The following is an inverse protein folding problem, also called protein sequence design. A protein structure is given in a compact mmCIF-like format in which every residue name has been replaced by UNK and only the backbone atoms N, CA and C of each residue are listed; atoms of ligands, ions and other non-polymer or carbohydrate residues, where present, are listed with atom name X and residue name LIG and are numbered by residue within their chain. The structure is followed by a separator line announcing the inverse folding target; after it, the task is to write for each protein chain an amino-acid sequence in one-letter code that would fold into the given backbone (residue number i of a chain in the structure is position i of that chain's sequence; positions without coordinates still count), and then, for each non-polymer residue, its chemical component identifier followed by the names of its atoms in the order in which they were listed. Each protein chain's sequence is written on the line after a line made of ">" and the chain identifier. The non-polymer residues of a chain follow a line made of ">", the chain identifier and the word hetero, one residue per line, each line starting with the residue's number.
data_IF_061105545335
#
_entry.id   IF_061105545335
#
_cell.length_a   1.000
_cell.length_b   1.000
_cell.length_c   1.000
_cell.angle_alpha   90.00
_cell.angle_beta   90.00
_cell.angle_gamma   90.00
#
_symmetry.space_group_name_H-M   'P 1'
#
loop_
_entity.id
_entity.type
_entity.pdbx_description
1 polymer ?
#
# COMPACT_ATOMS: atom_id res chain seq x y z
N UNK A 1 -6.59 -14.10 -5.19
CA UNK A 1 -6.61 -14.18 -3.59
C UNK A 1 -6.67 -15.47 -3.41
N UNK A 2 -6.26 -15.48 -1.93
CA UNK A 2 -5.98 -17.33 -0.91
C UNK A 2 -7.38 -17.47 -0.50
N UNK A 3 -7.42 -18.98 -1.13
CA UNK A 3 -9.13 -19.05 -0.24
C UNK A 3 -8.50 -19.78 0.95
N UNK A 4 -7.32 -19.57 1.30
CA UNK A 4 -6.78 -20.30 2.76
C UNK A 4 -7.56 -19.98 3.98
N UNK A 5 -8.67 -20.37 4.58
CA UNK A 5 -9.00 -19.86 5.62
C UNK A 5 -7.65 -20.02 6.97
N UNK A 6 -7.94 -18.74 7.33
CA UNK A 6 -6.92 -18.94 8.58
C UNK A 6 -7.54 -18.46 10.05
N UNK A 7 -7.19 -19.04 10.85
CA UNK A 7 -7.46 -18.66 12.35
C UNK A 7 -7.51 -17.16 12.27
N UNK A 8 -8.08 -16.73 14.09
CA UNK A 8 -7.60 -15.43 13.92
C UNK A 8 -6.45 -14.95 14.77
N UNK A 9 -5.69 -15.81 15.30
CA UNK A 9 -3.95 -15.34 15.24
C UNK A 9 -3.03 -15.55 13.82
N UNK A 10 -4.02 -16.36 12.71
CA UNK A 10 -3.37 -16.36 11.86
C UNK A 10 -3.61 -15.25 10.73
N UNK A 11 -4.93 -14.28 10.90
CA UNK A 11 -5.40 -13.30 10.56
C UNK A 11 -4.85 -12.17 10.93
N UNK A 12 -4.06 -12.31 12.06
CA UNK A 12 -3.53 -11.03 12.57
C UNK A 12 -2.42 -11.56 12.36
N UNK A 13 -1.40 -12.22 12.09
CA UNK A 13 -0.17 -12.54 11.28
C UNK A 13 -0.33 -11.59 9.92
N UNK A 14 -1.20 -12.17 9.48
CA UNK A 14 -1.33 -11.62 7.77
C UNK A 14 -1.41 -10.42 7.92
N UNK A 15 -2.15 -9.70 8.66
CA UNK A 15 -2.60 -7.70 8.76
C UNK A 15 -1.12 -7.62 9.60
N UNK A 16 -0.25 -7.93 10.18
CA UNK A 16 0.59 -7.36 10.36
C UNK A 16 1.85 -7.75 9.52
N UNK A 17 1.55 -8.06 8.93
CA UNK A 17 2.86 -8.26 7.60
C UNK A 17 2.24 -7.42 6.34
N UNK A 18 1.04 -7.25 6.07
CA UNK A 18 0.44 -6.10 5.65
C UNK A 18 0.43 -5.09 6.23
N UNK A 19 0.25 -4.57 7.22
CA UNK A 19 0.75 -2.95 7.76
C UNK A 19 2.29 -2.72 7.76
N UNK A 20 3.33 -4.20 8.06
CA UNK A 20 4.65 -3.72 8.13
C UNK A 20 4.85 -3.14 6.19
N UNK A 21 4.59 -3.74 5.36
CA UNK A 21 4.74 -3.87 4.24
C UNK A 21 4.57 -2.39 3.74
N UNK A 22 2.84 -1.93 4.29
CA UNK A 22 2.37 -0.33 3.78
C UNK A 22 3.57 0.47 4.45
N UNK A 23 3.60 0.19 5.67
CA UNK A 23 4.63 1.05 6.75
C UNK A 23 6.26 1.03 5.82
N UNK A 24 7.06 0.76 5.16
CA UNK A 24 7.55 0.39 4.89
C UNK A 24 7.91 1.36 3.14
N UNK A 25 6.97 0.65 2.60
CA UNK A 25 6.38 1.62 1.40
C UNK A 25 6.08 2.71 1.31
N UNK A 26 5.17 3.37 2.56
CA UNK A 26 5.49 4.91 2.90
C UNK A 26 6.67 5.36 3.22
N UNK A 27 7.57 5.03 4.36
CA UNK A 27 8.78 5.50 4.76
C UNK A 27 10.16 5.60 3.61
N UNK A 28 9.80 4.12 3.08
CA UNK A 28 11.18 4.05 2.24
C UNK A 28 11.13 3.55 0.57
N UNK A 29 10.03 3.31 0.54
CA UNK A 29 9.81 3.44 -1.19
C UNK A 29 9.66 1.55 -1.49
N UNK A 30 9.69 1.31 -2.66
CA UNK A 30 9.81 0.16 -3.47
C UNK A 30 10.61 -0.70 -3.20
N UNK A 31 11.82 -0.18 -3.07
CA UNK A 31 13.07 -0.79 -3.30
C UNK A 31 13.17 -1.50 -2.49
N UNK A 32 13.28 -1.18 -1.11
CA UNK A 32 12.90 -1.27 0.25
C UNK A 32 12.39 -2.60 1.08
N UNK A 33 11.42 -2.58 0.64
CA UNK A 33 10.87 -3.58 0.66
C UNK A 33 10.55 -4.84 -0.07
N UNK A 34 12.03 -5.90 0.72
CA UNK A 34 12.19 -7.25 0.60
C UNK A 34 11.49 -7.59 1.39
N UNK A 35 11.63 -9.57 0.79
CA UNK A 35 11.40 -10.02 2.08
C UNK A 35 11.75 -10.46 3.31
N UNK A 36 13.25 -10.04 3.10
CA UNK A 36 14.05 -9.88 4.28
C UNK A 36 13.19 -8.68 5.12
N UNK A 37 13.46 -7.81 4.88
CA UNK A 37 12.96 -6.23 5.67
C UNK A 37 11.92 -6.97 6.08
N UNK A 38 10.89 -7.06 5.36
CA UNK A 38 9.53 -7.15 5.66
C UNK A 38 9.23 -8.26 7.21
N UNK A 39 9.96 -9.55 6.87
CA UNK A 39 9.90 -10.63 7.99
C UNK A 39 10.65 -9.97 8.93
N UNK A 40 12.03 -9.13 9.00
CA UNK A 40 12.55 -8.67 10.20
C UNK A 40 11.87 -7.74 10.93
N UNK A 41 10.96 -6.67 10.45
CA UNK A 41 10.37 -5.50 10.96
C UNK A 41 8.94 -5.98 11.67
N UNK A 42 8.45 -6.79 10.82
CA UNK A 42 7.25 -7.61 11.70
C UNK A 42 7.49 -8.35 12.53
N UNK A 43 8.71 -8.50 12.47
CA UNK A 43 9.25 -10.04 13.46
C UNK A 43 8.71 -11.10 13.02
N UNK A 44 8.63 -11.77 12.07
CA UNK A 44 8.15 -12.90 11.69
C UNK A 44 9.29 -13.86 10.44
N UNK A 45 8.93 -15.21 10.65
CA UNK A 45 10.05 -15.91 10.17
C UNK A 45 10.09 -15.46 8.70
N UNK A 46 10.40 -15.65 7.89
CA UNK A 46 10.70 -15.52 6.34
C UNK A 46 10.00 -16.37 5.58
N UNK A 47 9.58 -17.71 6.30
CA UNK A 47 9.18 -18.60 5.87
C UNK A 47 7.55 -18.30 5.66
N UNK A 48 6.90 -17.28 7.20
CA UNK A 48 5.69 -16.98 6.91
C UNK A 48 5.26 -16.12 5.94
N UNK A 49 6.16 -15.41 5.15
CA UNK A 49 6.02 -14.54 4.12
C UNK A 49 5.18 -15.40 2.82
N UNK A 50 6.34 -16.43 3.02
CA UNK A 50 5.95 -17.37 1.72
C UNK A 50 4.17 -18.46 2.00
N UNK A 51 4.50 -18.69 3.20
CA UNK A 51 3.13 -19.26 3.99
C UNK A 51 1.81 -18.41 3.71
N UNK A 52 1.91 -17.65 4.01
CA UNK A 52 0.62 -16.75 3.88
C UNK A 52 0.12 -15.86 2.30
N UNK A 53 1.37 -15.64 2.07
CA UNK A 53 1.39 -14.83 0.43
C UNK A 53 1.52 -15.65 -0.60
N UNK A 54 2.81 -16.52 -0.87
CA UNK A 54 3.07 -17.24 -1.32
C UNK A 54 4.21 -16.71 -2.28
N UNK A 55 4.60 -15.29 -2.72
CA UNK A 55 5.72 -14.67 -2.85
C UNK A 55 5.67 -12.98 -2.34
N UNK A 56 6.79 -12.37 -2.45
CA UNK A 56 6.92 -10.86 -2.26
C UNK A 56 5.92 -10.32 -3.05
N UNK A 57 5.57 -10.72 -4.07
CA UNK A 57 4.84 -9.72 -5.25
C UNK A 57 3.41 -9.96 -4.64
N UNK A 58 2.83 -11.15 -4.07
CA UNK A 58 1.57 -11.33 -3.64
C UNK A 58 1.35 -9.95 -2.67
N UNK A 59 2.54 -10.35 -1.52
CA UNK A 59 2.34 -9.18 -0.53
C UNK A 59 2.39 -8.39 -0.67
N UNK A 60 2.73 -7.47 -1.41
CA UNK A 60 3.14 -6.16 -2.17
C UNK A 60 2.11 -5.55 -2.76
N UNK A 61 1.46 -6.73 -3.54
CA UNK A 61 0.36 -6.65 -4.25
C UNK A 61 -1.32 -6.41 -3.22
N UNK A 62 -1.09 -7.06 -1.92
CA UNK A 62 -1.57 -6.81 -0.97
C UNK A 62 -1.74 -5.66 -0.02
N UNK A 63 -0.38 -4.89 -0.19
CA UNK A 63 -0.17 -3.41 0.37
C UNK A 63 -0.61 -2.71 -0.32
N UNK A 64 -0.48 -3.11 -1.54
CA UNK A 64 -1.01 -2.02 -2.85
C UNK A 64 -2.74 -1.76 -2.55
N UNK A 65 -3.37 -2.62 -2.36
CA UNK A 65 -4.58 -2.88 -3.11
C UNK A 65 -5.49 -2.17 -1.07
N UNK A 66 -4.74 -2.27 -0.44
CA UNK A 66 -5.04 -1.43 1.11
C UNK A 66 -4.86 0.17 0.78
N UNK A 67 -3.49 0.35 0.35
CA UNK A 67 -3.31 1.93 0.13
C UNK A 67 -4.29 2.49 -0.97
N UNK A 68 -4.69 1.82 -2.09
CA UNK A 68 -5.17 2.34 -2.75
C UNK A 68 -7.10 2.33 -2.97
N UNK A 69 -7.35 1.76 -2.13
CA UNK A 69 -8.91 1.84 -1.10
C UNK A 69 -8.86 3.46 -0.92
N UNK A 70 -7.84 4.21 -0.44
CA UNK A 70 -7.91 5.89 -0.40
C UNK A 70 -7.76 6.72 -1.48
N UNK A 71 -7.21 5.92 -2.49
CA UNK A 71 -7.38 6.49 -3.87
C UNK A 71 -8.29 6.31 -4.71
N UNK A 72 -9.47 4.91 -4.44
CA UNK A 72 -10.60 4.79 -4.89
C UNK A 72 -11.09 6.29 -4.46
N UNK A 73 -11.57 6.59 -3.36
CA UNK A 73 -12.40 7.56 -2.38
C UNK A 73 -12.28 8.56 -3.72
N UNK A 74 -10.81 9.19 -3.75
CA UNK A 74 -10.32 10.38 -4.52
C UNK A 74 -10.74 10.46 -5.86
N UNK A 75 -11.07 9.32 -6.37
CA UNK A 75 -11.25 9.52 -7.68
C UNK A 75 -12.55 9.15 -7.89
N UNK A 76 -13.30 9.22 -6.53
CA UNK A 76 -14.97 8.73 -6.61
C UNK A 76 -15.14 10.54 -6.67
N UNK A 77 -14.38 11.40 -6.21
CA UNK A 77 -15.23 12.65 -6.29
C UNK A 77 -15.55 13.53 -7.65
N UNK A 78 -14.40 12.76 -8.85
CA UNK A 78 -14.44 13.11 -9.89
C UNK A 78 -15.86 12.84 -10.39
N UNK A 79 -16.34 11.97 -10.45
CA UNK A 79 -17.34 11.34 -10.46
C UNK A 79 -18.76 11.45 -9.64
N UNK A 80 -19.21 12.15 -8.84
CA UNK A 80 -20.03 12.71 -7.94
C UNK A 80 -20.81 13.90 -9.05
N UNK A 81 -21.77 14.01 -9.82
CA UNK A 81 -22.44 14.48 -10.42
C UNK A 81 -23.25 15.70 -10.08
N UNK A 82 -23.46 15.60 -8.23
CA UNK A 82 -24.31 16.23 -7.45
C UNK A 82 -23.40 17.74 -7.31
N UNK A 83 -22.31 17.20 -7.99
CA UNK A 83 -21.69 19.01 -7.39
C UNK A 83 -21.23 19.59 -9.03
N UNK A 84 -20.83 20.58 -8.53
CA UNK A 84 -20.40 21.25 -10.25
C UNK A 84 -18.69 20.80 -10.71
N UNK A 85 -18.67 21.06 -11.83
CA UNK A 85 -17.40 19.80 -12.38
C UNK A 85 -16.20 21.04 -11.45
N UNK A 86 -16.16 21.99 -11.40
CA UNK A 86 -15.13 22.61 -10.75
C UNK A 86 -14.69 22.51 -9.20
N UNK A 87 -15.91 22.00 -8.54
CA UNK A 87 -15.94 21.34 -7.07
C UNK A 87 -15.34 20.16 -7.02
N UNK A 88 -15.40 19.46 -7.94
CA UNK A 88 -15.57 18.07 -8.08
C UNK A 88 -13.89 18.00 -8.33
N UNK A 89 -13.46 18.72 -9.11
CA UNK A 89 -12.18 18.74 -9.71
C UNK A 89 -11.21 19.41 -8.31
N UNK A 90 -11.53 20.17 -7.45
CA UNK A 90 -11.25 21.02 -5.92
C UNK A 90 -11.07 19.97 -5.12
N UNK A 91 -11.95 19.29 -4.90
CA UNK A 91 -11.59 18.46 -4.24
C UNK A 91 -10.76 16.85 -4.50
N UNK A 92 -10.87 16.55 -5.66
CA UNK A 92 -10.00 15.90 -6.09
C UNK A 92 -8.46 16.38 -5.58
N UNK A 93 -8.19 17.42 -6.11
CA UNK A 93 -6.72 18.08 -6.07
C UNK A 93 -6.51 17.91 -4.65
N UNK A 94 -7.44 17.98 -3.49
CA UNK A 94 -7.09 18.56 -2.23
C UNK A 94 -6.46 17.35 -1.75
N UNK A 95 -7.48 16.13 -2.18
CA UNK A 95 -7.19 15.15 -1.46
C UNK A 95 -6.14 14.77 -2.04
N UNK A 96 -6.00 14.27 -3.62
CA UNK A 96 -4.79 14.00 -3.92
C UNK A 96 -3.75 14.53 -3.24
N UNK A 97 -3.18 15.95 -2.81
CA UNK A 97 -2.34 15.91 -2.08
C UNK A 97 -2.15 15.78 -0.79
N UNK A 98 -3.31 15.23 0.23
CA UNK A 98 -3.26 15.12 1.17
C UNK A 98 -2.85 13.17 1.56
N UNK A 99 -3.29 12.46 -0.02
CA UNK A 99 -2.88 11.76 0.11
C UNK A 99 -1.18 11.27 0.27
N UNK A 100 -0.72 12.21 -0.87
CA UNK A 100 0.95 12.04 -1.44
C UNK A 100 1.41 12.85 -0.01
N UNK A 101 0.83 13.65 0.74
CA UNK A 101 1.93 13.75 1.59
C UNK A 101 1.63 12.74 2.50
N UNK A 102 0.59 12.05 3.11
CA UNK A 102 0.79 10.69 4.12
C UNK A 102 1.69 9.59 2.78
N UNK A 103 2.05 9.91 2.04
CA UNK A 103 2.76 8.68 1.00
C UNK A 103 4.21 9.34 0.70
N UNK A 104 5.04 10.08 1.31
CA UNK A 104 6.15 10.55 1.14
C UNK A 104 7.26 9.62 -0.32
N UNK A 105 7.53 8.73 0.57
CA UNK A 105 8.44 8.00 -0.17
C UNK A 105 7.59 7.44 -1.79
N UNK A 106 6.59 6.96 -0.93
CA UNK A 106 5.67 6.00 -2.61
C UNK A 106 5.60 7.06 -3.47
N UNK A 107 5.59 8.15 -3.36
CA UNK A 107 4.68 9.02 -4.45
C UNK A 107 6.08 9.39 -5.00
N UNK A 108 6.88 9.48 -4.21
CA UNK A 108 8.45 9.76 -4.99
C UNK A 108 8.65 8.62 -5.60
N UNK A 109 8.56 7.53 -5.02
CA UNK A 109 9.00 6.56 -6.37
C UNK A 109 8.62 6.37 -7.85
N UNK A 110 7.36 6.77 -7.36
CA UNK A 110 6.58 7.14 -8.68
C UNK A 110 6.86 8.22 -9.70
N UNK A 111 7.07 9.09 -9.18
CA UNK A 111 7.35 10.70 -9.78
C UNK A 111 8.73 10.47 -9.88
N UNK A 112 9.45 10.03 -9.62
CA UNK A 112 11.08 9.80 -10.28
C UNK A 112 11.50 8.50 -9.96
N UNK A 113 11.11 7.39 -10.63
CA UNK A 113 11.17 6.23 -10.40
C UNK A 113 12.87 6.06 -10.88
N UNK A 114 13.65 6.84 -11.81
CA UNK A 114 15.28 6.55 -11.66
C UNK A 114 15.97 6.91 -10.67
N UNK A 115 16.09 7.33 -9.81
CA UNK A 115 16.39 7.64 -8.47
C UNK A 115 16.30 6.46 -7.96
N UNK A 116 15.61 5.46 -7.95
CA UNK A 116 15.68 4.31 -6.89
C UNK A 116 16.21 3.42 -7.52
N UNK A 117 16.59 3.61 -8.67
CA UNK A 117 17.78 2.32 -9.60
C UNK A 117 19.05 3.11 -9.01
N UNK A 118 19.18 4.09 -8.61
CA UNK A 118 20.74 4.90 -8.37
C UNK A 118 21.29 3.89 -7.37
#
# INVERSE_FOLDING_TARGET
>A
MSARKLTGKGEKVREKMIATTVHILQQQGFKKATVRTIAREANVNIASVRYYFGSKEELIGCALEYMMGNLENIVSYLDDTRLPARERMKKYILAYFHLARQHPALFRSISNPSSEDA
#
